data_IF_491143674107
#
_entry.id   IF_491143674107
#
_cell.length_a   1.000
_cell.length_b   1.000
_cell.length_c   1.000
_cell.angle_alpha   90.00
_cell.angle_beta   90.00
_cell.angle_gamma   90.00
#
_symmetry.space_group_name_H-M   'P 1'
#
loop_
_entity.id
_entity.type
_entity.pdbx_description
1 polymer ?
#
# COMPACT_ATOMS: atom_id res chain seq x y z
N UNK A 1 -4.13 -46.38 -16.46
CA UNK A 1 -3.49 -45.36 -15.68
C UNK A 1 -4.33 -44.73 -14.33
N UNK A 2 -4.00 -45.48 -12.98
CA UNK A 2 -5.57 -45.43 -11.91
C UNK A 2 -5.63 -43.64 -12.04
N UNK A 3 -6.85 -43.14 -11.70
CA UNK A 3 -7.40 -41.82 -11.81
C UNK A 3 -6.24 -40.95 -10.00
N UNK A 4 -6.00 -41.77 -9.38
CA UNK A 4 -5.46 -41.68 -7.86
C UNK A 4 -3.96 -40.71 -8.28
N UNK A 5 -3.22 -41.53 -8.82
CA UNK A 5 -2.06 -40.17 -9.20
C UNK A 5 -2.02 -39.15 -10.09
N UNK A 6 -3.08 -39.02 -10.88
CA UNK A 6 -2.83 -37.65 -11.31
C UNK A 6 -3.84 -36.61 -10.22
N UNK A 7 -4.42 -36.90 -9.04
CA UNK A 7 -5.13 -36.53 -8.39
C UNK A 7 -3.69 -35.92 -7.12
N UNK A 8 -2.87 -37.37 -6.70
CA UNK A 8 -1.51 -37.10 -5.85
C UNK A 8 -0.87 -35.98 -6.61
N UNK A 9 -0.62 -36.38 -7.72
CA UNK A 9 0.37 -34.78 -8.82
C UNK A 9 -0.21 -33.65 -8.68
N UNK A 10 -1.79 -33.18 -8.61
CA UNK A 10 -2.17 -32.37 -8.61
C UNK A 10 -1.84 -31.47 -7.30
N UNK A 11 -2.01 -32.24 -5.92
CA UNK A 11 -1.82 -32.12 -4.98
C UNK A 11 -0.16 -31.42 -4.09
N UNK A 12 0.29 -32.60 -5.13
CA UNK A 12 1.62 -31.86 -4.84
C UNK A 12 2.12 -30.59 -5.24
N UNK A 13 1.21 -30.44 -6.22
CA UNK A 13 2.15 -29.33 -7.61
C UNK A 13 1.15 -27.70 -7.05
N UNK A 14 0.02 -27.71 -6.11
CA UNK A 14 -0.87 -27.13 -5.29
C UNK A 14 0.45 -26.46 -4.17
N UNK A 15 0.42 -27.41 -3.35
CA UNK A 15 1.82 -27.01 -2.31
C UNK A 15 2.95 -26.76 -2.64
N UNK A 16 3.66 -27.00 -3.57
CA UNK A 16 4.29 -26.23 -4.58
C UNK A 16 4.12 -25.02 -4.80
N UNK A 17 2.75 -24.69 -5.38
CA UNK A 17 2.91 -23.19 -5.68
C UNK A 17 2.35 -22.70 -4.38
N UNK A 18 1.40 -22.66 -3.34
CA UNK A 18 1.45 -22.36 -2.42
C UNK A 18 2.68 -22.19 -1.41
N UNK A 19 3.83 -22.81 -1.67
CA UNK A 19 4.67 -22.93 -0.94
C UNK A 19 5.59 -21.62 -1.18
N UNK A 20 5.62 -21.93 -2.53
CA UNK A 20 6.81 -20.66 -3.86
C UNK A 20 6.22 -19.55 -3.30
N UNK A 21 4.50 -18.88 -3.16
CA UNK A 21 4.03 -18.13 -2.97
C UNK A 21 4.00 -17.24 -1.62
N UNK A 22 4.10 -18.34 -0.71
CA UNK A 22 4.56 -17.61 1.01
C UNK A 22 5.95 -17.43 1.09
N UNK A 23 6.69 -18.00 0.46
CA UNK A 23 8.27 -17.39 0.05
C UNK A 23 8.46 -16.21 -0.28
N UNK A 24 7.39 -15.71 -0.98
CA UNK A 24 7.66 -14.48 -2.10
C UNK A 24 7.02 -13.51 -1.01
N UNK A 25 5.59 -13.84 -0.06
CA UNK A 25 5.27 -12.71 0.80
C UNK A 25 5.95 -12.95 2.27
N UNK A 26 6.46 -13.93 2.35
CA UNK A 26 7.70 -13.10 3.64
C UNK A 26 9.02 -12.63 3.35
N UNK A 27 9.43 -12.81 2.24
CA UNK A 27 10.41 -11.94 1.57
C UNK A 27 10.44 -10.55 1.75
N UNK A 28 9.01 -10.25 0.95
CA UNK A 28 8.01 -8.68 0.57
C UNK A 28 7.92 -8.14 2.11
N UNK A 29 7.28 -9.28 3.16
CA UNK A 29 7.18 -8.10 4.65
C UNK A 29 8.25 -8.09 5.48
N UNK A 30 9.30 -9.08 5.03
CA UNK A 30 10.34 -9.13 6.21
C UNK A 30 10.99 -7.18 6.06
N UNK A 31 10.62 -6.53 5.16
CA UNK A 31 11.23 -5.01 4.89
C UNK A 31 10.24 -4.13 5.07
N UNK A 32 8.50 -5.01 5.15
CA UNK A 32 7.49 -3.54 5.66
C UNK A 32 7.85 -2.80 6.66
N UNK A 33 8.25 -1.66 7.33
CA UNK A 33 8.14 -1.26 8.69
C UNK A 33 6.55 -0.86 8.47
N UNK A 34 5.84 -1.30 9.25
CA UNK A 34 3.93 -0.49 9.28
C UNK A 34 4.38 1.07 10.27
N UNK A 35 4.19 2.05 9.08
CA UNK A 35 3.89 3.40 9.58
C UNK A 35 2.44 3.35 10.37
N UNK A 36 2.35 4.04 11.48
CA UNK A 36 1.19 4.65 12.48
C UNK A 36 1.52 5.48 12.51
N UNK A 37 0.42 6.83 12.20
CA UNK A 37 0.18 8.04 12.75
C UNK A 37 -0.91 8.74 13.18
N UNK A 38 -0.79 9.48 14.01
CA UNK A 38 -1.60 10.04 15.06
C UNK A 38 -2.70 11.15 14.44
N UNK A 39 -3.80 11.54 14.90
CA UNK A 39 -4.24 12.96 14.50
C UNK A 39 -3.82 14.15 14.70
N UNK A 40 -3.61 14.55 14.03
CA UNK A 40 -2.69 15.75 13.93
C UNK A 40 -1.27 15.95 13.45
N UNK A 41 -0.79 14.87 13.66
CA UNK A 41 0.38 14.54 12.20
C UNK A 41 0.74 14.80 11.27
N UNK A 42 1.79 16.11 10.97
CA UNK A 42 2.46 15.93 9.70
C UNK A 42 2.64 15.19 9.05
N UNK A 43 2.27 15.16 7.58
CA UNK A 43 2.99 14.03 6.63
C UNK A 43 2.85 14.15 4.50
N UNK A 44 3.78 13.77 4.40
CA UNK A 44 4.00 13.83 2.88
C UNK A 44 3.53 12.58 2.61
N UNK A 45 2.35 12.95 0.94
CA UNK A 45 1.69 12.24 0.47
C UNK A 45 2.76 12.16 -1.04
N UNK A 46 2.50 10.85 -1.49
CA UNK A 46 3.34 10.55 -2.56
C UNK A 46 2.61 10.66 -3.91
N UNK A 47 2.93 11.60 -4.82
CA UNK A 47 2.34 11.71 -6.33
C UNK A 47 2.45 10.59 -7.35
N UNK A 48 1.09 9.94 -7.24
CA UNK A 48 0.76 9.29 -8.49
C UNK A 48 0.63 10.32 -9.86
N UNK A 49 0.92 9.89 -11.02
CA UNK A 49 0.76 9.95 -12.27
C UNK A 49 -0.88 10.84 -12.21
N UNK A 50 -1.74 10.26 -11.70
CA UNK A 50 -3.27 10.83 -11.68
C UNK A 50 -3.88 12.38 -10.60
N UNK A 51 -2.48 12.27 -9.47
CA UNK A 51 -2.61 13.00 -8.59
C UNK A 51 -1.36 14.38 -8.62
N UNK A 52 -0.55 14.39 -9.58
CA UNK A 52 0.50 14.91 -9.95
C UNK A 52 -0.05 16.29 -10.75
N UNK A 53 0.45 17.53 -10.42
CA UNK A 53 0.19 18.29 -11.48
C UNK A 53 0.59 18.03 -12.71
N UNK A 54 -0.20 18.46 -13.84
CA UNK A 54 0.00 18.06 -15.31
C UNK A 54 1.27 18.93 -15.55
N UNK A 55 1.67 20.30 -15.22
CA UNK A 55 2.70 21.31 -15.34
C UNK A 55 3.87 21.06 -14.63
N UNK A 56 3.87 20.04 -13.69
CA UNK A 56 5.07 19.18 -13.19
C UNK A 56 5.26 18.55 -14.05
N UNK A 57 6.11 18.83 -15.07
CA UNK A 57 7.74 17.92 -16.09
C UNK A 57 8.24 16.65 -15.40
N UNK A 58 8.81 15.89 -16.18
CA UNK A 58 9.69 14.97 -15.59
C UNK A 58 10.24 15.07 -13.61
N UNK A 59 10.85 15.67 -13.66
CA UNK A 59 11.29 16.33 -12.80
C UNK A 59 11.12 16.94 -11.69
N UNK A 60 8.99 17.00 -11.49
CA UNK A 60 8.76 16.86 -10.22
C UNK A 60 8.66 15.69 -9.10
N UNK A 61 8.68 16.62 -7.46
CA UNK A 61 8.46 16.10 -6.51
C UNK A 61 7.68 15.06 -6.68
N UNK A 62 8.37 13.76 -6.37
CA UNK A 62 7.66 12.50 -6.00
C UNK A 62 6.68 11.81 -4.45
N UNK A 63 6.65 13.64 -3.77
CA UNK A 63 6.14 13.27 -2.57
C UNK A 63 5.60 15.12 -2.30
N UNK A 64 4.57 15.30 -2.05
CA UNK A 64 3.69 16.60 -1.79
C UNK A 64 3.00 16.50 -0.48
N UNK A 65 2.59 17.97 -0.34
CA UNK A 65 2.22 18.58 1.14
C UNK A 65 3.01 19.73 1.83
N UNK A 66 2.53 19.91 3.10
CA UNK A 66 2.22 18.80 4.27
C UNK A 66 0.66 18.77 4.28
N UNK A 67 0.58 17.49 4.69
CA UNK A 67 -0.88 17.57 5.21
C UNK A 67 -0.90 16.81 6.34
N UNK A 68 -2.29 17.39 7.20
CA UNK A 68 -3.02 16.66 8.56
C UNK A 68 -3.33 15.59 8.63
N UNK A 69 -3.02 14.99 9.26
CA UNK A 69 -3.64 13.40 9.88
C UNK A 69 -5.04 13.97 10.16
N UNK A 70 -6.58 13.92 9.79
CA UNK A 70 -7.77 14.65 10.23
C UNK A 70 -7.90 13.06 11.08
N UNK A 71 -8.19 11.98 10.21
CA UNK A 71 -9.04 10.90 11.25
C UNK A 71 -7.95 9.23 10.62
N UNK A 72 -8.66 8.53 11.54
CA UNK A 72 -8.38 7.22 10.76
C UNK A 72 -9.27 6.47 10.05
N UNK A 73 -9.28 5.60 9.14
CA UNK A 73 -10.52 4.94 8.69
C UNK A 73 -9.96 3.53 8.87
N UNK A 74 -9.18 2.92 9.35
CA UNK A 74 -9.22 1.76 9.74
C UNK A 74 -7.65 1.05 9.07
N UNK A 75 -7.07 -0.32 9.67
CA UNK A 75 -6.51 -0.60 9.22
C UNK A 75 -4.95 0.17 8.46
N UNK A 76 -4.74 1.30 8.69
CA UNK A 76 -3.26 1.97 8.48
C UNK A 76 -3.76 2.85 7.35
N UNK A 77 -5.04 2.81 7.13
CA UNK A 77 -5.70 3.75 5.95
C UNK A 77 -6.23 5.10 7.13
N UNK A 78 -5.93 6.57 6.56
CA UNK A 78 -5.86 7.84 7.14
C UNK A 78 -6.94 8.83 6.25
N UNK A 79 -7.31 9.64 6.47
CA UNK A 79 -8.11 10.54 6.16
C UNK A 79 -7.28 11.92 6.13
N UNK A 80 -6.89 12.49 5.36
CA UNK A 80 -6.19 13.93 5.13
C UNK A 80 -6.78 15.17 4.86
N UNK A 81 -6.40 16.26 5.51
CA UNK A 81 -6.84 17.78 4.99
C UNK A 81 -5.59 18.62 5.24
N UNK A 82 -5.70 19.03 4.12
CA UNK A 82 -4.91 20.33 3.69
C UNK A 82 -4.56 20.90 4.95
N UNK A 83 -3.73 22.45 4.84
CA UNK A 83 -3.48 23.26 5.64
C UNK A 83 -4.31 23.90 5.98
N UNK A 84 -5.32 24.58 4.94
CA UNK A 84 -6.55 24.92 5.37
C UNK A 84 -7.81 24.75 6.10
N UNK A 85 -7.24 22.93 6.09
CA UNK A 85 -8.62 21.80 6.93
C UNK A 85 -9.56 21.60 6.12
N UNK A 86 -9.04 21.68 4.78
CA UNK A 86 -10.01 21.24 4.24
C UNK A 86 -9.56 19.51 4.34
N UNK A 87 -10.60 18.76 3.94
CA UNK A 87 -10.49 17.22 3.63
C UNK A 87 -10.00 16.88 2.22
N UNK A 88 -9.48 15.94 2.02
CA UNK A 88 -8.94 15.27 0.67
C UNK A 88 -10.44 14.50 0.57
N UNK A 89 -10.70 14.41 -0.54
CA UNK A 89 -11.61 13.46 -1.15
C UNK A 89 -11.68 11.77 -1.46
N UNK A 90 -10.58 11.67 -0.81
CA UNK A 90 -10.04 9.83 -0.78
C UNK A 90 -8.72 9.92 0.56
N UNK A 91 -9.13 8.85 1.53
CA UNK A 91 -8.30 8.06 2.36
C UNK A 91 -7.24 7.51 1.34
N UNK A 92 -5.91 7.33 2.71
CA UNK A 92 -4.49 6.89 2.13
C UNK A 92 -3.86 5.97 2.80
N UNK A 93 -3.60 5.51 2.64
CA UNK A 93 -2.39 4.08 3.23
C UNK A 93 -1.48 4.55 3.79
N UNK A 94 -0.63 4.03 4.85
CA UNK A 94 -0.03 4.86 5.43
C UNK A 94 1.76 4.45 4.51
N UNK A 95 1.47 3.66 3.52
CA UNK A 95 2.59 3.25 2.68
C UNK A 95 2.83 4.13 1.76
N UNK A 96 1.69 4.92 1.45
CA UNK A 96 1.78 6.63 0.61
C UNK A 96 1.90 7.72 1.19
N UNK A 97 2.20 7.31 2.74
CA UNK A 97 2.14 8.76 3.46
C UNK A 97 3.62 8.63 4.02
#
# INVERSE_FOLDING_TARGET
EDLDTIDELRDLARLRIAAHQQRIANSYNKNIRIRRFQIGDLVLRKTFQNTKDPADGKLAPKWEGPYVINSKAGKGVYWLADMEGTLLPRSWNAIHL
#
